data_IF_695994930494
#
_entry.id   IF_695994930494
#
_cell.length_a   1.000
_cell.length_b   1.000
_cell.length_c   1.000
_cell.angle_alpha   90.00
_cell.angle_beta   90.00
_cell.angle_gamma   90.00
#
_symmetry.space_group_name_H-M   'P 1'
#
loop_
_entity.id
_entity.type
_entity.pdbx_description
1 polymer ?
#
# COMPACT_ATOMS: atom_id res chain seq x y z
N UNK A 1 7.27 9.05 12.22
CA UNK A 1 6.46 7.89 12.48
C UNK A 1 6.42 6.63 11.34
N UNK A 2 6.77 5.47 11.58
CA UNK A 2 6.12 4.32 10.11
C UNK A 2 5.34 3.66 10.74
N UNK A 3 4.35 3.67 9.71
CA UNK A 3 2.80 2.89 10.27
C UNK A 3 2.95 1.76 8.80
N UNK A 4 2.40 0.42 9.50
CA UNK A 4 2.09 -0.77 8.36
C UNK A 4 0.40 -0.35 8.54
N UNK A 5 0.04 -0.29 7.17
CA UNK A 5 -1.39 0.61 6.57
C UNK A 5 -1.21 1.75 7.25
N UNK A 6 -2.42 2.20 6.52
CA UNK A 6 -3.11 3.09 6.50
C UNK A 6 -4.53 3.22 6.17
N UNK A 7 -5.63 4.53 5.71
CA UNK A 7 -6.49 4.73 5.12
C UNK A 7 -6.66 4.67 4.01
N UNK A 8 -5.58 4.41 3.31
CA UNK A 8 -5.43 3.56 1.87
C UNK A 8 -5.88 2.15 2.11
N UNK A 9 -5.79 1.34 3.10
CA UNK A 9 -6.11 -0.10 2.98
C UNK A 9 -7.70 0.11 3.27
N UNK A 10 -7.97 1.24 3.71
CA UNK A 10 -9.44 1.12 4.06
C UNK A 10 -10.13 1.15 2.70
N UNK A 11 -9.86 2.26 1.78
CA UNK A 11 -10.25 2.40 0.34
C UNK A 11 -9.98 1.24 -0.46
N UNK A 12 -9.13 0.04 -0.41
CA UNK A 12 -9.51 -1.03 -0.90
C UNK A 12 -10.03 -2.14 -0.53
N UNK A 13 -9.98 -2.76 0.55
CA UNK A 13 -10.82 -3.66 1.43
C UNK A 13 -12.43 -3.00 1.64
N UNK A 14 -12.62 -2.24 1.54
CA UNK A 14 -13.65 -1.61 1.72
C UNK A 14 -14.69 -1.32 0.13
N UNK A 15 -13.97 -0.54 -0.14
CA UNK A 15 -13.73 -0.16 -1.87
C UNK A 15 -14.20 -1.59 -2.50
N UNK A 16 -13.63 -2.34 -2.46
CA UNK A 16 -14.31 -3.63 -3.12
C UNK A 16 -15.35 -4.48 -2.65
N UNK A 17 -15.85 -3.74 -1.79
CA UNK A 17 -17.15 -4.19 -0.72
C UNK A 17 -18.71 -3.15 -1.12
N UNK A 18 -17.85 -2.45 -2.49
CA UNK A 18 -18.69 -1.49 -2.95
C UNK A 18 -18.97 -0.12 -2.11
N UNK A 19 -18.01 -0.29 -1.40
CA UNK A 19 -18.05 1.63 -0.81
C UNK A 19 -16.76 2.54 -2.12
N UNK A 20 -17.84 3.84 -2.08
CA UNK A 20 -16.68 4.60 -2.94
C UNK A 20 -15.38 4.47 -2.34
N UNK A 21 -14.21 4.43 -2.81
CA UNK A 21 -12.78 4.64 -2.61
C UNK A 21 -12.20 5.87 -2.06
N UNK A 22 -12.78 7.25 -2.84
CA UNK A 22 -12.09 8.64 -2.95
C UNK A 22 -13.51 8.83 -1.94
N UNK A 23 -14.78 8.44 -1.51
CA UNK A 23 -15.42 8.77 -0.39
C UNK A 23 -14.61 8.83 1.04
N UNK A 24 -14.37 7.46 0.88
CA UNK A 24 -13.17 6.67 1.96
C UNK A 24 -12.13 7.84 2.27
N UNK A 25 -11.48 7.76 1.46
CA UNK A 25 -10.24 9.23 1.04
C UNK A 25 -10.84 10.16 2.06
N UNK A 26 -11.32 11.11 1.50
CA UNK A 26 -12.39 12.10 1.71
C UNK A 26 -12.40 12.59 3.18
N UNK A 27 -13.42 11.11 3.81
CA UNK A 27 -13.43 11.22 4.85
C UNK A 27 -12.94 10.92 6.05
N UNK A 28 -11.19 10.31 5.07
CA UNK A 28 -10.38 9.77 6.43
C UNK A 28 -9.48 11.04 6.58
N UNK A 29 -8.97 11.77 5.33
CA UNK A 29 -8.61 13.08 5.25
C UNK A 29 -8.87 14.25 6.32
N UNK A 30 -10.48 14.33 6.69
CA UNK A 30 -10.54 15.08 7.81
C UNK A 30 -10.54 15.32 9.04
N UNK A 31 -9.71 13.87 9.83
CA UNK A 31 -9.31 13.73 10.98
C UNK A 31 -7.44 13.22 10.89
N UNK A 32 -6.97 12.44 9.81
CA UNK A 32 -6.37 11.57 9.82
C UNK A 32 -5.01 12.19 8.69
N UNK A 33 -3.99 12.87 9.52
CA UNK A 33 -3.26 13.69 8.43
C UNK A 33 -2.63 12.91 7.28
N UNK A 34 -2.31 13.72 5.88
CA UNK A 34 -1.69 13.06 4.72
C UNK A 34 0.04 12.89 5.59
N UNK A 35 -0.15 11.44 4.72
CA UNK A 35 1.16 10.94 4.62
C UNK A 35 2.51 11.79 4.02
N UNK A 36 3.61 12.11 4.48
CA UNK A 36 4.65 12.45 3.85
C UNK A 36 5.41 11.41 2.42
N UNK A 37 4.99 10.10 2.77
CA UNK A 37 5.51 9.28 1.78
C UNK A 37 4.53 7.77 2.02
N UNK A 38 4.06 7.35 1.25
CA UNK A 38 3.60 6.17 0.60
C UNK A 38 4.32 5.01 0.00
N UNK A 39 4.51 4.14 0.59
CA UNK A 39 5.23 2.86 0.34
C UNK A 39 4.25 1.78 -0.09
N UNK A 40 4.02 1.13 -1.70
CA UNK A 40 3.26 0.40 -2.31
C UNK A 40 3.85 -0.90 -2.13
N UNK A 41 4.33 -1.56 -1.43
CA UNK A 41 4.82 -3.12 -1.94
C UNK A 41 3.84 -3.62 -2.80
N UNK A 42 4.41 -3.46 -4.33
CA UNK A 42 3.45 -4.62 -5.13
C UNK A 42 4.30 -6.04 -5.48
N UNK A 43 3.65 -6.84 -5.68
CA UNK A 43 4.27 -7.84 -5.86
C UNK A 43 3.07 -9.34 -7.28
N UNK A 44 3.15 -10.30 -7.69
CA UNK A 44 2.55 -10.20 -8.62
C UNK A 44 1.32 -11.39 -8.11
N UNK A 45 0.24 -11.52 -7.87
CA UNK A 45 -0.95 -12.06 -7.53
C UNK A 45 -0.44 -13.75 -7.59
N UNK A 46 0.20 -14.63 -7.95
CA UNK A 46 1.21 -15.58 -7.89
C UNK A 46 1.76 -15.46 -6.97
N UNK A 47 2.56 -14.84 -6.79
CA UNK A 47 3.35 -14.90 -5.48
C UNK A 47 2.96 -14.70 -4.45
N UNK A 48 1.86 -13.75 -4.39
CA UNK A 48 1.17 -13.40 -3.03
C UNK A 48 0.35 -14.53 -3.03
N UNK A 49 -0.37 -15.48 -3.86
CA UNK A 49 -0.91 -16.60 -3.52
C UNK A 49 0.13 -17.92 -3.03
N UNK A 50 1.14 -17.83 -3.34
CA UNK A 50 2.37 -18.46 -2.74
C UNK A 50 2.31 -18.37 -1.25
N UNK A 51 2.70 -17.03 -1.54
CA UNK A 51 3.43 -16.24 -0.48
C UNK A 51 2.22 -16.57 1.52
N UNK A 52 0.60 -16.57 0.77
CA UNK A 52 -0.18 -16.53 1.88
C UNK A 52 -0.49 -17.86 2.27
N UNK A 53 -0.18 -19.13 1.78
CA UNK A 53 0.37 -20.33 1.91
C UNK A 53 -0.69 -20.85 1.68
N UNK A 54 -2.23 -20.71 0.37
CA UNK A 54 -3.24 -21.77 0.22
C UNK A 54 -2.67 -23.04 0.64
N UNK A 55 -2.92 -23.65 1.75
CA UNK A 55 -2.80 -25.23 2.05
C UNK A 55 -4.96 -25.19 2.48
N UNK A 56 -5.03 -26.02 1.27
CA UNK A 56 -6.16 -26.75 1.34
C UNK A 56 -7.84 -25.91 1.46
N UNK A 57 -7.44 -24.61 0.56
CA UNK A 57 -8.84 -24.02 0.10
C UNK A 57 -9.57 -23.43 1.18
N UNK A 58 -8.70 -23.05 2.10
CA UNK A 58 -9.80 -22.68 3.37
C UNK A 58 -8.89 -20.86 3.17
N UNK A 59 -8.96 -19.88 2.54
CA UNK A 59 -8.35 -18.85 2.55
C UNK A 59 -9.23 -17.75 2.97
N UNK A 60 -8.90 -16.88 3.59
CA UNK A 60 -9.88 -15.78 4.35
C UNK A 60 -10.71 -14.95 2.82
N UNK A 61 -11.73 -14.32 2.77
CA UNK A 61 -12.32 -14.07 2.25
C UNK A 61 -11.74 -12.93 1.20
N UNK A 62 -10.77 -12.57 1.72
CA UNK A 62 -9.86 -11.71 1.01
C UNK A 62 -8.73 -12.12 0.33
N UNK A 63 -8.80 -13.47 0.43
CA UNK A 63 -7.60 -14.11 -0.26
C UNK A 63 -7.97 -15.33 -1.63
N UNK A 64 -9.06 -14.56 -2.29
CA UNK A 64 -10.07 -14.75 -3.61
C UNK A 64 -8.90 -13.92 -4.29
N UNK A 65 -8.44 -14.79 -5.45
CA UNK A 65 -7.45 -14.08 -6.60
C UNK A 65 -8.04 -12.74 -7.34
N UNK A 66 -9.60 -13.14 -7.30
CA UNK A 66 -10.79 -11.68 -8.08
C UNK A 66 -10.45 -10.71 -6.68
N UNK A 67 -10.77 -10.82 -5.71
CA UNK A 67 -10.69 -9.64 -4.77
C UNK A 67 -8.90 -8.83 -4.56
N UNK A 68 -7.85 -9.78 -4.70
CA UNK A 68 -6.68 -9.60 -4.59
C UNK A 68 -6.21 -8.87 -5.79
N UNK A 69 -6.97 -9.08 -6.95
CA UNK A 69 -6.67 -7.97 -8.35
C UNK A 69 -7.54 -6.93 -8.22
N UNK A 70 -8.44 -6.42 -7.51
CA UNK A 70 -9.38 -5.95 -7.48
C UNK A 70 -9.04 -4.66 -6.31
N UNK A 71 -8.39 -5.33 -5.15
CA UNK A 71 -7.79 -4.48 -4.22
C UNK A 71 -6.30 -3.79 -4.67
N UNK A 72 -5.95 -4.44 -5.67
CA UNK A 72 -4.34 -4.19 -6.63
C UNK A 72 -5.03 -2.74 -7.30
N UNK A 73 -6.30 -2.87 -8.26
CA UNK A 73 -6.75 -1.62 -8.81
C UNK A 73 -6.90 -0.54 -8.29
N UNK A 74 -7.43 -0.53 -7.46
CA UNK A 74 -7.49 0.65 -6.17
C UNK A 74 -6.59 1.57 -5.69
N UNK A 75 -5.70 0.53 -5.34
CA UNK A 75 -3.99 0.64 -4.47
C UNK A 75 -3.88 1.45 -6.10
N UNK A 76 -3.81 1.19 -7.26
CA UNK A 76 -2.70 1.76 -8.16
C UNK A 76 -4.07 3.17 -8.88
N UNK A 77 -5.00 3.23 -8.07
CA UNK A 77 -5.72 4.38 -8.38
C UNK A 77 -5.24 5.75 -7.79
N UNK A 78 -4.29 5.42 -6.47
CA UNK A 78 -3.99 6.73 -5.76
C UNK A 78 -2.34 7.23 -6.76
N UNK A 79 -2.34 8.26 -7.19
CA UNK A 79 -1.69 8.69 -7.72
C UNK A 79 -0.82 9.56 -7.39
N UNK A 80 -0.58 10.06 -5.78
CA UNK A 80 -0.38 11.28 -5.14
C UNK A 80 1.30 10.98 -5.50
N UNK A 81 2.10 12.28 -5.36
CA UNK A 81 3.37 12.83 -5.72
C UNK A 81 3.85 11.62 -4.11
N UNK A 82 3.31 11.77 -3.08
CA UNK A 82 4.26 10.50 -1.95
C UNK A 82 4.29 9.35 -2.17
N UNK A 83 3.44 9.14 -3.29
CA UNK A 83 3.56 7.35 -3.16
C UNK A 83 4.70 6.50 -4.31
N UNK A 84 5.23 5.81 -3.65
CA UNK A 84 5.94 4.74 -4.33
C UNK A 84 5.93 3.74 -4.34
N UNK A 85 6.31 2.84 -5.38
CA UNK A 85 5.92 1.47 -6.10
C UNK A 85 6.86 0.57 -5.58
N UNK A 86 7.01 -0.21 -4.84
CA UNK A 86 8.30 -1.10 -3.84
C UNK A 86 7.88 -2.26 -5.01
N UNK A 87 9.18 -3.08 -5.81
CA UNK A 87 8.94 -4.24 -6.29
C UNK A 87 9.27 -5.22 -4.92
N UNK A 88 8.22 -5.84 -4.54
CA UNK A 88 8.01 -7.12 -3.40
C UNK A 88 8.00 -8.53 -4.07
N UNK A 89 8.52 -8.82 -5.39
CA UNK A 89 8.35 -9.69 -6.36
C UNK A 89 9.42 -10.57 -5.83
N UNK A 90 11.01 -9.95 -5.70
CA UNK A 90 12.17 -9.73 -5.31
C UNK A 90 12.10 -10.21 -4.16
N UNK A 91 13.63 -10.59 -3.42
CA UNK A 91 14.09 -10.91 -2.22
C UNK A 91 14.03 -10.10 -1.53
N UNK A 92 13.53 -10.45 -0.14
CA UNK A 92 13.32 -9.56 1.22
C UNK A 92 14.37 -8.51 1.32
N UNK A 93 15.46 -8.87 1.16
CA UNK A 93 17.07 -7.78 1.05
C UNK A 93 17.23 -6.85 -0.05
N UNK A 94 16.42 -7.18 -1.40
CA UNK A 94 16.24 -6.49 -2.23
C UNK A 94 15.31 -5.37 -2.11
N UNK A 95 13.72 -6.14 -1.85
CA UNK A 95 12.97 -4.85 -1.48
C UNK A 95 13.55 -4.12 -0.13
N UNK A 96 14.07 -4.41 0.59
CA UNK A 96 14.45 -3.71 1.75
C UNK A 96 15.30 -2.46 1.03
N UNK A 97 16.62 -2.95 0.20
CA UNK A 97 17.71 -2.28 0.04
C UNK A 97 16.49 -1.33 -0.94
N UNK A 98 15.27 -1.15 -1.87
CA UNK A 98 14.37 -0.45 -2.10
C UNK A 98 14.07 0.61 -1.14
N UNK A 99 13.22 0.03 -0.69
CA UNK A 99 12.41 0.81 0.20
C UNK A 99 13.35 1.74 1.56
N UNK A 100 14.70 1.65 1.67
CA UNK A 100 15.78 2.53 2.57
C UNK A 100 16.05 3.27 1.15
N UNK A 101 16.32 3.27 -0.31
CA UNK A 101 16.82 4.15 -1.27
C UNK A 101 15.85 5.05 -1.21
N UNK A 102 14.34 4.50 -1.41
CA UNK A 102 13.43 5.33 -0.92
C UNK A 102 13.18 6.46 -0.22
N UNK A 103 13.23 5.52 1.07
CA UNK A 103 12.60 6.49 2.25
C UNK A 103 13.99 7.62 3.32
N UNK A 104 15.43 7.35 2.48
CA UNK A 104 15.80 8.16 2.66
C UNK A 104 16.32 9.45 2.49
N UNK A 105 16.22 9.82 1.28
CA UNK A 105 15.99 10.70 0.48
C UNK A 105 14.61 11.93 0.77
N UNK A 106 13.99 11.22 0.79
CA UNK A 106 12.62 11.65 1.67
C UNK A 106 12.77 12.39 2.59
N UNK A 107 13.01 11.70 3.94
CA UNK A 107 13.44 11.74 4.90
C UNK A 107 14.13 13.12 5.25
N UNK A 108 15.41 13.29 4.08
CA UNK A 108 16.06 13.83 4.63
C UNK A 108 15.86 15.26 3.97
N UNK A 109 15.13 15.78 2.87
CA UNK A 109 13.88 16.67 2.38
C UNK A 109 12.98 16.77 3.11
N UNK A 110 12.36 16.30 4.11
CA UNK A 110 11.45 16.55 4.90
C UNK A 110 11.68 17.18 6.14
N UNK A 111 12.71 16.75 6.61
CA UNK A 111 13.70 17.41 7.43
C UNK A 111 14.12 18.91 7.11
N UNK A 112 14.84 19.20 6.14
CA UNK A 112 15.32 20.88 5.51
C UNK A 112 13.50 21.33 5.33
N UNK A 113 12.44 21.09 5.08
CA UNK A 113 11.40 21.63 4.70
C UNK A 113 11.24 22.32 6.38
N UNK A 114 11.27 21.30 7.31
CA UNK A 114 10.89 21.75 8.81
C UNK A 114 11.45 22.81 9.19
N UNK A 115 12.96 23.41 8.97
CA UNK A 115 13.61 23.84 9.10
C UNK A 115 13.69 25.38 8.85
N UNK A 116 13.11 25.46 7.92
CA UNK A 116 12.47 26.93 7.57
C UNK A 116 11.39 27.25 7.69
#
# INVERSE_FOLDING_TARGET
>A
VVLDRYYFSTMAYQGIRGFDPQEIRRTNEEFAPRPDLLLLLELSLDTAMARIGVRDGRGNQFERRESLQLCREIFHSVKDDFVHIIDADQSVEQAQKAIINTVRPALASLRARKAQ
#
